data_IF_966597168003
#
_entry.id   IF_966597168003
#
_cell.length_a   1.000
_cell.length_b   1.000
_cell.length_c   1.000
_cell.angle_alpha   90.00
_cell.angle_beta   90.00
_cell.angle_gamma   90.00
#
_symmetry.space_group_name_H-M   'P 1'
#
loop_
_entity.id
_entity.type
_entity.pdbx_description
1 polymer ?
#
# COMPACT_ATOMS: atom_id res chain seq x y z
N UNK A 1 -7.33 -10.60 23.72
CA UNK A 1 -6.35 -11.26 23.21
C UNK A 1 -5.45 -11.84 21.89
N UNK A 2 -4.44 -11.16 21.99
CA UNK A 2 -3.56 -11.15 20.84
C UNK A 2 -3.56 -12.92 20.27
N UNK A 3 -3.55 -13.06 18.76
CA UNK A 3 -2.97 -14.48 18.03
C UNK A 3 -1.90 -14.19 17.32
N UNK A 4 -1.40 -15.23 17.86
CA UNK A 4 -0.16 -15.44 16.77
C UNK A 4 -0.52 -15.54 15.18
N UNK A 5 0.03 -14.85 14.20
CA UNK A 5 -0.68 -15.73 13.29
C UNK A 5 0.35 -16.85 12.12
N UNK A 6 -0.49 -17.22 11.92
CA UNK A 6 0.09 -18.70 11.11
C UNK A 6 1.15 -18.24 9.97
N UNK A 7 2.67 -18.50 9.97
CA UNK A 7 3.39 -17.83 9.00
C UNK A 7 3.58 -19.04 7.97
N UNK A 8 3.44 -19.61 7.20
CA UNK A 8 3.43 -20.15 6.32
C UNK A 8 3.83 -19.35 4.60
N UNK A 9 4.41 -20.45 3.66
CA UNK A 9 4.00 -20.15 2.10
C UNK A 9 2.70 -19.69 1.20
N UNK A 10 1.86 -19.25 1.85
CA UNK A 10 0.77 -19.15 1.86
C UNK A 10 0.44 -18.15 1.05
N UNK A 11 -0.12 -17.46 0.34
CA UNK A 11 -0.68 -15.98 0.32
C UNK A 11 -1.33 -15.05 0.98
N UNK A 12 -1.98 -15.96 1.97
CA UNK A 12 -2.56 -15.40 3.32
C UNK A 12 -1.53 -15.07 4.13
N UNK A 13 -0.42 -15.66 4.27
CA UNK A 13 0.88 -15.44 5.35
C UNK A 13 1.63 -14.45 4.70
N UNK A 14 1.65 -14.36 3.20
CA UNK A 14 2.76 -13.55 2.33
C UNK A 14 2.10 -12.23 2.88
N UNK A 15 0.69 -11.88 2.20
CA UNK A 15 -0.22 -10.89 2.77
C UNK A 15 -0.41 -10.16 3.67
N UNK A 16 -0.14 -11.17 4.99
CA UNK A 16 0.24 -10.45 5.94
C UNK A 16 1.34 -10.27 6.40
N UNK A 17 2.40 -10.58 6.19
CA UNK A 17 3.68 -10.48 5.73
C UNK A 17 3.97 -8.94 5.39
N UNK A 18 3.34 -9.09 4.06
CA UNK A 18 3.10 -7.36 3.16
C UNK A 18 2.64 -6.52 3.97
N UNK A 19 1.87 -6.70 5.10
CA UNK A 19 0.71 -5.34 5.88
C UNK A 19 2.04 -5.13 7.26
N UNK A 20 2.40 -6.37 7.50
CA UNK A 20 3.82 -5.78 8.17
C UNK A 20 5.20 -5.02 8.04
N UNK A 21 5.84 -5.59 6.93
CA UNK A 21 6.25 -4.79 6.18
C UNK A 21 6.62 -3.49 5.74
N UNK A 22 5.39 -2.85 5.24
CA UNK A 22 4.58 -1.70 5.37
C UNK A 22 5.20 -0.97 5.95
N UNK A 23 4.35 -1.72 7.76
CA UNK A 23 4.77 -0.81 8.69
C UNK A 23 6.49 -0.52 9.12
N UNK A 24 6.98 -1.26 9.00
CA UNK A 24 8.77 -1.63 9.11
C UNK A 24 9.08 -0.57 8.48
N UNK A 25 8.98 -0.57 7.18
CA UNK A 25 9.45 0.96 5.87
C UNK A 25 9.07 2.05 6.60
N UNK A 26 7.60 2.02 7.16
CA UNK A 26 7.43 3.38 8.23
C UNK A 26 8.16 3.71 9.25
N UNK A 27 8.28 2.81 9.96
CA UNK A 27 9.24 2.70 11.35
C UNK A 27 10.45 3.35 10.94
N UNK A 28 11.51 2.77 9.96
CA UNK A 28 12.39 2.63 9.50
C UNK A 28 13.03 4.72 8.58
N UNK A 29 11.81 4.65 7.96
CA UNK A 29 11.83 5.70 6.95
C UNK A 29 11.21 7.60 8.29
N UNK A 30 11.04 7.04 9.07
CA UNK A 30 10.28 8.15 10.43
C UNK A 30 11.91 7.93 11.63
N UNK A 31 12.38 7.18 11.31
CA UNK A 31 13.98 7.31 12.48
C UNK A 31 14.53 7.62 11.65
N UNK A 32 15.15 8.43 10.42
CA UNK A 32 15.65 8.86 9.76
C UNK A 32 15.87 10.49 10.17
N UNK A 33 16.83 10.65 10.83
CA UNK A 33 17.05 11.98 11.06
C UNK A 33 16.64 12.64 12.67
N UNK A 34 16.55 11.25 13.30
CA UNK A 34 15.77 11.31 14.89
C UNK A 34 16.55 11.73 15.35
N UNK A 35 16.63 13.28 15.91
CA UNK A 35 18.10 14.04 16.76
C UNK A 35 17.44 13.87 18.37
N UNK A 36 16.47 13.41 18.77
CA UNK A 36 15.93 13.66 20.05
C UNK A 36 14.99 12.74 20.97
N UNK A 37 14.73 12.34 21.65
CA UNK A 37 13.88 11.42 22.15
C UNK A 37 12.50 11.36 21.35
N UNK A 38 12.10 12.39 21.37
CA UNK A 38 10.34 12.81 21.12
C UNK A 38 10.53 12.52 19.44
N UNK A 39 11.20 12.72 19.01
CA UNK A 39 11.43 12.20 17.24
C UNK A 39 10.99 10.44 17.47
N UNK A 40 11.66 9.71 18.22
CA UNK A 40 11.23 8.30 17.92
C UNK A 40 9.57 8.09 18.38
N UNK A 41 8.67 9.20 18.42
CA UNK A 41 7.11 8.70 18.90
C UNK A 41 6.46 8.49 17.90
N UNK A 42 6.78 8.92 16.24
CA UNK A 42 6.45 8.16 15.16
C UNK A 42 6.99 7.09 14.81
N UNK A 43 8.05 6.25 14.83
CA UNK A 43 9.07 5.36 14.53
C UNK A 43 8.24 4.39 15.38
N UNK A 44 8.14 4.48 16.81
CA UNK A 44 7.32 3.17 17.42
C UNK A 44 6.07 3.32 17.39
N UNK A 45 4.96 4.74 17.22
CA UNK A 45 3.74 4.29 16.79
C UNK A 45 3.55 3.24 15.48
N UNK A 46 4.50 3.44 14.61
CA UNK A 46 4.12 2.81 12.93
C UNK A 46 4.71 1.40 13.68
N UNK A 47 6.23 0.71 14.51
CA UNK A 47 6.19 -0.01 15.21
C UNK A 47 4.79 -0.86 15.78
N UNK A 48 4.76 -0.20 16.20
CA UNK A 48 3.36 -0.61 17.73
C UNK A 48 2.18 -1.15 16.64
N UNK A 49 1.87 -0.22 15.59
CA UNK A 49 0.64 -0.34 14.74
C UNK A 49 0.93 -1.68 14.17
N UNK A 50 2.31 -1.65 13.60
CA UNK A 50 2.17 -3.26 12.36
C UNK A 50 2.66 -4.45 13.54
N UNK A 51 2.63 -4.23 14.23
CA UNK A 51 3.07 -5.36 15.19
C UNK A 51 1.73 -5.50 15.90
N UNK A 52 0.95 -5.18 16.32
CA UNK A 52 -0.82 -5.04 17.04
C UNK A 52 -1.61 -5.71 15.78
N UNK A 53 -1.20 -4.99 14.29
CA UNK A 53 -2.18 -5.89 13.44
C UNK A 53 -1.58 -7.09 12.92
N UNK A 54 -0.53 -7.54 13.04
CA UNK A 54 0.69 -8.79 12.96
C UNK A 54 -0.20 -9.92 13.57
N UNK A 55 -0.18 -9.58 15.27
CA UNK A 55 -0.36 -10.36 16.28
C UNK A 55 -2.25 -10.23 16.34
N UNK A 56 -2.80 -9.73 15.45
CA UNK A 56 -4.35 -9.93 15.69
C UNK A 56 -4.80 -8.93 16.90
N UNK A 57 -4.12 -7.90 17.39
CA UNK A 57 -4.48 -7.13 18.89
C UNK A 57 -6.21 -6.71 18.84
N UNK A 58 -7.06 -6.70 19.61
CA UNK A 58 -8.55 -6.57 19.23
C UNK A 58 -8.50 -4.96 19.36
N UNK A 59 -9.09 -4.48 18.29
CA UNK A 59 -9.15 -3.26 17.59
C UNK A 59 -8.07 -2.59 16.83
N UNK A 60 -7.29 -3.37 17.05
CA UNK A 60 -6.10 -2.90 16.19
C UNK A 60 -5.97 -2.09 14.79
N UNK A 61 -7.00 -2.54 14.12
CA UNK A 61 -7.30 -1.79 12.79
C UNK A 61 -7.74 -0.49 13.32
N UNK A 62 -8.42 -0.22 13.97
CA UNK A 62 -9.50 1.01 14.44
C UNK A 62 -8.40 1.85 14.90
N UNK A 63 -7.65 1.34 15.96
CA UNK A 63 -6.32 1.74 16.37
C UNK A 63 -5.37 2.35 15.43
N UNK A 64 -5.32 1.82 14.44
CA UNK A 64 -4.23 2.43 13.43
C UNK A 64 -4.76 3.02 12.23
N UNK A 65 -6.03 2.62 11.98
CA UNK A 65 -6.42 3.78 11.03
C UNK A 65 -7.19 5.13 11.70
N UNK A 66 -7.55 5.05 12.92
CA UNK A 66 -7.95 6.53 13.78
C UNK A 66 -7.08 6.95 15.09
N UNK A 67 -6.25 6.11 15.44
CA UNK A 67 -5.40 6.39 16.10
C UNK A 67 -4.13 7.19 15.94
N UNK A 68 -3.43 6.13 14.91
CA UNK A 68 -2.59 7.06 14.09
C UNK A 68 -2.44 8.72 13.77
N UNK A 69 -4.58 9.02 12.76
CA UNK A 69 -4.25 10.23 12.53
C UNK A 69 -4.61 11.36 14.03
N UNK A 70 -5.00 10.51 15.04
CA UNK A 70 -5.62 11.28 15.93
C UNK A 70 -4.04 11.45 16.60
N UNK A 71 -2.95 10.88 16.62
CA UNK A 71 -2.14 11.42 17.40
C UNK A 71 -1.42 12.17 16.96
N UNK A 72 -1.49 12.46 15.41
CA UNK A 72 -0.63 13.47 14.40
C UNK A 72 -1.27 14.55 14.84
N UNK A 73 -3.06 14.73 14.88
CA UNK A 73 -3.38 15.71 15.21
C UNK A 73 -3.36 16.68 17.07
N UNK A 74 -2.99 15.78 17.34
CA UNK A 74 -2.78 16.17 19.25
C UNK A 74 -1.34 16.44 19.14
N UNK A 75 -0.04 15.87 18.63
CA UNK A 75 0.99 16.64 18.30
C UNK A 75 1.20 17.65 17.76
N UNK A 76 0.57 17.66 16.81
CA UNK A 76 0.13 18.98 16.11
C UNK A 76 -0.19 20.32 16.42
N UNK A 77 -1.22 19.98 17.25
CA UNK A 77 -1.60 20.75 18.24
C UNK A 77 -0.91 21.41 19.19
N UNK A 78 0.27 20.53 19.80
CA UNK A 78 0.59 20.74 21.15
C UNK A 78 1.99 20.95 20.37
N UNK A 79 2.69 20.98 19.20
CA UNK A 79 3.79 21.88 18.43
C UNK A 79 3.51 23.01 17.61
N UNK A 80 2.12 23.31 17.57
CA UNK A 80 1.43 24.66 16.85
C UNK A 80 1.92 24.59 15.60
N UNK A 81 2.38 22.99 14.79
CA UNK A 81 2.91 22.49 13.30
C UNK A 81 0.89 22.44 12.65
N UNK A 82 0.44 23.03 11.78
CA UNK A 82 -0.28 22.95 11.37
C UNK A 82 -0.66 22.05 10.36
N UNK A 83 0.56 22.15 9.69
CA UNK A 83 0.80 21.12 8.51
C UNK A 83 0.81 19.40 9.05
N UNK A 84 1.14 19.24 10.31
CA UNK A 84 0.69 17.91 10.75
C UNK A 84 -0.31 17.29 10.91
N UNK A 85 -1.54 18.27 11.10
CA UNK A 85 -2.70 18.11 11.35
C UNK A 85 -3.46 17.73 9.60
N UNK A 86 -2.83 18.55 8.69
CA UNK A 86 -3.39 17.89 7.40
C UNK A 86 -2.77 16.92 7.01
N UNK A 87 -1.81 16.58 7.11
CA UNK A 87 -1.06 15.05 6.85
C UNK A 87 -2.32 13.87 7.81
N UNK A 88 -2.03 14.62 8.83
CA UNK A 88 -3.13 13.47 9.37
C UNK A 88 -4.30 12.74 8.91
N UNK A 89 -4.71 13.54 7.94
CA UNK A 89 -6.19 13.38 6.77
C UNK A 89 -5.87 12.57 6.03
N UNK A 90 -4.07 12.65 5.81
CA UNK A 90 -3.73 11.41 4.56
C UNK A 90 -3.59 9.93 5.19
N UNK A 91 -3.04 10.48 6.36
CA UNK A 91 -2.68 9.10 7.00
C UNK A 91 -3.83 8.36 6.80
N UNK A 92 -5.05 8.98 7.28
CA UNK A 92 -6.35 8.48 7.39
C UNK A 92 -6.89 7.63 6.22
N UNK A 93 -6.72 8.44 5.14
CA UNK A 93 -7.11 7.39 3.54
C UNK A 93 -5.66 6.24 3.39
N UNK A 94 -4.84 6.55 3.66
CA UNK A 94 -3.64 5.62 3.44
C UNK A 94 -3.70 4.22 4.70
N UNK A 95 -4.11 4.65 5.59
CA UNK A 95 -3.80 3.24 6.72
C UNK A 95 -5.17 2.77 6.96
N UNK A 96 -6.51 3.24 6.24
CA UNK A 96 -7.51 2.75 6.13
C UNK A 96 -7.61 1.25 5.51
N UNK A 97 -6.84 1.50 3.77
CA UNK A 97 -6.96 0.05 3.28
C UNK A 97 -5.84 -0.70 3.88
N UNK A 98 -4.52 -0.14 4.43
CA UNK A 98 -3.75 -1.08 4.68
C UNK A 98 -3.94 -2.18 6.21
N UNK A 99 -4.73 -1.72 6.57
CA UNK A 99 -5.39 -1.91 7.87
C UNK A 99 -6.40 -2.74 7.53
N UNK A 100 -6.87 -3.13 6.42
CA UNK A 100 -8.35 -3.72 6.66
C UNK A 100 -8.24 -4.18 5.46
N UNK A 101 -7.62 -4.17 3.94
CA UNK A 101 -7.36 -4.91 3.06
C UNK A 101 -7.20 -6.07 3.15
N UNK A 102 -5.85 -6.76 3.89
CA UNK A 102 -5.67 -8.34 4.45
C UNK A 102 -6.77 -9.08 5.24
N UNK A 103 -7.95 -8.39 6.08
CA UNK A 103 -8.71 -8.93 7.04
C UNK A 103 -10.00 -9.20 5.82
N UNK A 104 -10.57 -8.01 4.84
CA UNK A 104 -11.21 -7.97 4.05
C UNK A 104 -10.99 -9.30 2.79
N UNK A 105 -9.43 -9.67 3.07
CA UNK A 105 -9.42 -10.55 1.93
C UNK A 105 -9.18 -11.90 2.07
N UNK A 106 -8.87 -11.82 3.55
CA UNK A 106 -8.84 -13.10 3.97
C UNK A 106 -9.93 -14.01 4.87
N UNK A 107 -11.02 -13.19 4.69
CA UNK A 107 -12.65 -13.72 5.18
C UNK A 107 -12.51 -13.73 6.39
N UNK A 108 -11.60 -12.07 7.62
CA UNK A 108 -12.06 -12.48 8.86
C UNK A 108 -12.80 -11.83 9.36
N UNK A 109 -13.42 -13.06 10.40
CA UNK A 109 -14.70 -13.07 10.88
C UNK A 109 -15.27 -12.20 12.28
N UNK A 110 -13.81 -11.01 12.21
CA UNK A 110 -13.80 -10.20 13.00
C UNK A 110 -14.71 -8.96 12.96
N UNK A 111 -14.86 -8.69 11.40
CA UNK A 111 -15.47 -7.77 10.35
C UNK A 111 -17.22 -7.78 10.57
N UNK A 112 -17.72 -9.00 10.59
CA UNK A 112 -19.18 -9.18 10.99
C UNK A 112 -19.73 -9.11 9.81
N UNK A 113 -18.92 -9.26 8.77
CA UNK A 113 -19.35 -9.13 6.98
C UNK A 113 -20.07 -10.53 6.61
N UNK A 114 -21.12 -10.33 5.82
CA UNK A 114 -21.22 -11.87 4.67
C UNK A 114 -20.20 -11.74 4.02
N UNK A 115 -19.88 -12.65 3.22
CA UNK A 115 -18.90 -13.26 1.89
C UNK A 115 -19.30 -12.14 0.67
N UNK A 116 -20.37 -11.52 0.30
CA UNK A 116 -20.63 -10.93 -1.09
C UNK A 116 -20.14 -9.05 -0.44
N UNK A 117 -21.00 -8.84 0.92
CA UNK A 117 -20.37 -7.54 1.24
C UNK A 117 -18.96 -7.46 1.48
N UNK A 118 -18.69 -8.42 1.80
CA UNK A 118 -16.71 -8.10 2.73
C UNK A 118 -16.14 -7.81 1.24
N UNK A 119 -16.21 -8.95 -0.09
CA UNK A 119 -15.86 -9.01 -1.18
C UNK A 119 -16.10 -7.87 -1.92
N UNK A 120 -17.03 -6.86 -1.71
CA UNK A 120 -17.41 -5.35 -3.04
C UNK A 120 -16.63 -4.85 -1.89
N UNK A 121 -16.56 -4.66 -0.45
CA UNK A 121 -16.18 -3.71 0.02
C UNK A 121 -14.34 -4.01 -0.62
N UNK A 122 -13.94 -5.25 -0.18
CA UNK A 122 -12.70 -5.60 -1.04
C UNK A 122 -12.61 -4.57 -1.76
N UNK A 123 -13.13 -4.82 -2.96
CA UNK A 123 -13.13 -4.17 -4.42
C UNK A 123 -13.36 -2.43 -4.17
N UNK A 124 -13.53 -2.13 -3.67
CA UNK A 124 -13.70 -0.59 -3.50
C UNK A 124 -12.59 -0.14 -2.44
N UNK A 125 -12.12 -1.02 -1.41
CA UNK A 125 -11.20 -0.59 -0.64
C UNK A 125 -9.83 -0.66 -1.51
N UNK A 126 -9.40 -1.98 -2.14
CA UNK A 126 -8.45 -1.65 -3.03
C UNK A 126 -8.89 -1.23 -4.30
N UNK A 127 -9.79 -0.69 -4.75
CA UNK A 127 -9.57 0.10 -6.05
C UNK A 127 -8.95 1.90 -5.17
N UNK A 128 -9.29 1.86 -4.22
CA UNK A 128 -9.12 3.35 -3.39
C UNK A 128 -7.48 3.36 -3.10
N UNK A 129 -6.95 2.25 -2.77
CA UNK A 129 -6.05 2.33 -2.30
C UNK A 129 -4.64 1.94 -3.83
N UNK A 130 -5.30 0.96 -4.84
CA UNK A 130 -4.49 1.10 -5.67
C UNK A 130 -4.29 2.94 -6.84
N UNK A 131 -5.36 3.21 -6.73
CA UNK A 131 -5.17 4.40 -7.52
C UNK A 131 -4.58 5.77 -6.53
N UNK A 132 -4.75 6.00 -4.78
CA UNK A 132 -3.84 6.28 -4.30
C UNK A 132 -2.57 6.34 -4.71
N UNK A 133 -2.09 4.57 -4.74
CA UNK A 133 -0.87 4.49 -4.50
C UNK A 133 -0.36 4.80 -5.77
N UNK A 134 -0.76 4.47 -7.30
CA UNK A 134 -0.40 4.81 -8.36
C UNK A 134 -0.34 6.50 -9.26
N UNK A 135 -1.19 7.39 -8.63
CA UNK A 135 -1.64 8.48 -9.15
C UNK A 135 -1.01 9.63 -8.07
N UNK A 136 -1.03 9.13 -6.59
CA UNK A 136 -1.00 10.10 -5.97
C UNK A 136 0.35 9.74 -4.88
N UNK A 137 1.17 8.35 -4.89
CA UNK A 137 2.11 8.18 -3.81
C UNK A 137 3.38 8.17 -4.53
N UNK A 138 3.07 7.46 -5.95
CA UNK A 138 4.43 6.82 -6.55
C UNK A 138 4.43 8.19 -7.75
N UNK A 139 5.58 8.79 -8.04
CA UNK A 139 6.25 9.56 -9.41
C UNK A 139 6.01 8.70 -10.82
N UNK A 140 4.84 7.74 -10.77
CA UNK A 140 5.08 6.82 -12.32
C UNK A 140 4.58 7.52 -13.16
N UNK A 141 3.57 9.12 -12.80
CA UNK A 141 2.91 9.80 -13.66
C UNK A 141 3.80 10.96 -14.30
N UNK A 142 4.31 11.34 -13.13
CA UNK A 142 5.13 12.40 -13.83
C UNK A 142 6.76 11.69 -14.39
N UNK A 143 7.30 10.44 -13.82
CA UNK A 143 8.34 9.73 -14.79
C UNK A 143 7.76 9.51 -16.14
N UNK A 144 6.48 8.97 -16.37
CA UNK A 144 6.10 9.13 -17.58
C UNK A 144 5.86 10.23 -18.74
N UNK A 145 5.40 10.96 -17.97
CA UNK A 145 4.71 12.35 -18.63
C UNK A 145 6.22 12.97 -18.83
N UNK A 146 7.03 13.43 -18.11
CA UNK A 146 7.99 14.83 -18.05
C UNK A 146 9.52 13.91 -18.27
N UNK A 147 9.49 12.84 -17.68
CA UNK A 147 10.84 12.09 -17.29
C UNK A 147 11.35 12.52 -16.08
N UNK A 148 10.76 13.59 -15.66
CA UNK A 148 11.20 14.03 -14.31
C UNK A 148 10.64 14.21 -13.24
N UNK A 149 10.69 14.58 -11.73
CA UNK A 149 10.50 14.73 -11.02
C UNK A 149 10.96 15.24 -9.54
N UNK A 150 10.74 16.37 -8.67
CA UNK A 150 11.35 16.56 -7.60
C UNK A 150 10.73 16.14 -6.43
N UNK A 151 11.27 15.69 -5.79
CA UNK A 151 11.01 15.20 -4.22
C UNK A 151 12.12 16.30 -3.43
N UNK A 152 11.05 16.06 -1.96
CA UNK A 152 11.90 16.48 -0.81
C UNK A 152 12.00 15.94 0.45
N UNK A 153 13.56 15.44 0.68
CA UNK A 153 13.95 14.47 1.68
C UNK A 153 13.52 14.97 3.17
N UNK A 154 13.68 14.01 4.28
CA UNK A 154 13.10 14.60 5.39
C UNK A 154 14.29 15.77 6.10
N UNK A 155 15.44 16.42 5.62
CA UNK A 155 16.12 16.84 6.04
C UNK A 155 15.72 18.70 5.37
N UNK A 156 14.48 18.78 4.47
CA UNK A 156 14.29 19.73 3.77
C UNK A 156 14.77 20.06 2.35
N UNK A 157 15.63 18.72 1.92
CA UNK A 157 16.70 19.23 0.85
C UNK A 157 15.67 18.51 0.06
N UNK A 158 15.82 19.30 -1.40
CA UNK A 158 15.24 19.21 -2.81
C UNK A 158 16.35 18.92 -3.56
N UNK A 159 15.67 17.59 -4.25
CA UNK A 159 16.47 16.90 -5.42
C UNK A 159 15.26 16.44 -5.94
N UNK A 160 16.03 17.04 -7.72
CA UNK A 160 15.14 16.39 -8.83
C UNK A 160 15.91 15.21 -9.28
N UNK A 161 15.32 14.45 -9.31
CA UNK A 161 15.52 12.77 -10.40
C UNK A 161 15.03 13.13 -11.53
N UNK A 162 15.71 12.25 -12.74
CA UNK A 162 15.45 12.48 -13.57
C UNK A 162 15.73 10.69 -14.81
N UNK A 163 15.14 10.70 -15.64
CA UNK A 163 15.14 9.67 -16.58
C UNK A 163 15.62 9.70 -17.66
N UNK A 164 16.13 8.52 -18.24
CA UNK A 164 16.74 8.62 -19.69
C UNK A 164 15.64 8.31 -20.67
N UNK A 165 15.49 8.21 -21.60
CA UNK A 165 14.69 8.51 -22.68
C UNK A 165 14.27 6.64 -22.47
N UNK A 166 14.81 5.86 -22.56
CA UNK A 166 14.97 4.32 -21.92
C UNK A 166 13.69 4.21 -21.27
N UNK A 167 14.54 4.59 -20.29
CA UNK A 167 13.47 4.45 -18.60
C UNK A 167 11.94 5.63 -18.40
N UNK A 168 12.00 6.36 -19.22
CA UNK A 168 10.96 7.24 -19.53
C UNK A 168 9.67 5.93 -20.38
N UNK A 169 10.40 5.57 -21.63
CA UNK A 169 9.12 4.38 -22.10
C UNK A 169 8.75 3.35 -21.58
N UNK A 170 9.72 2.63 -20.26
CA UNK A 170 9.67 2.03 -19.41
C UNK A 170 8.46 2.60 -18.52
N UNK A 171 8.30 3.70 -18.00
CA UNK A 171 7.42 4.64 -17.29
C UNK A 171 5.79 4.44 -17.60
N UNK A 172 6.25 5.07 -19.43
CA UNK A 172 4.79 5.02 -19.95
C UNK A 172 4.12 3.68 -20.37
N UNK A 173 4.95 2.82 -20.29
CA UNK A 173 4.48 1.22 -20.34
C UNK A 173 4.12 0.96 -19.07
N UNK A 174 4.37 0.98 -18.00
CA UNK A 174 4.16 1.07 -16.26
C UNK A 174 2.69 1.42 -16.06
N UNK A 175 2.57 2.92 -16.75
CA UNK A 175 1.85 3.41 -16.56
C UNK A 175 0.34 2.82 -17.52
N UNK A 176 0.90 2.77 -18.46
CA UNK A 176 -0.48 2.06 -19.21
C UNK A 176 -1.09 0.52 -18.55
N UNK A 177 -0.10 -0.31 -17.76
CA UNK A 177 -0.20 -1.23 -17.89
C UNK A 177 -1.19 -1.14 -15.72
N UNK A 178 -0.84 0.07 -15.50
CA UNK A 178 -1.57 0.63 -13.70
C UNK A 178 -3.25 0.53 -14.64
N UNK A 179 -3.27 1.66 -15.55
CA UNK A 179 -4.77 1.62 -15.74
C UNK A 179 -5.05 1.09 -16.29
N UNK A 180 -4.86 -0.06 -17.20
CA UNK A 180 -5.65 -1.09 -17.35
C UNK A 180 -5.38 -2.30 -16.56
N UNK A 181 -5.08 -2.38 -15.89
CA UNK A 181 -5.02 -3.54 -14.58
C UNK A 181 -5.95 -2.77 -13.63
N UNK A 182 -6.41 -1.72 -13.63
CA UNK A 182 -7.67 -0.40 -12.49
C UNK A 182 -8.54 -0.59 -13.08
N UNK A 183 -8.86 -0.91 -14.79
CA UNK A 183 -9.87 -0.95 -15.36
C UNK A 183 -9.98 -2.43 -15.63
N UNK A 184 -9.62 -3.21 -15.66
CA UNK A 184 -9.77 -4.76 -15.83
C UNK A 184 -10.07 -5.34 -14.52
N UNK A 185 -9.60 -4.83 -13.17
CA UNK A 185 -10.18 -4.82 -11.67
C UNK A 185 -11.63 -4.27 -11.49
N UNK A 186 -12.05 -3.23 -11.73
CA UNK A 186 -13.27 -2.51 -12.16
C UNK A 186 -14.65 -3.39 -12.53
N UNK A 187 -14.38 -3.59 -13.38
CA UNK A 187 -14.96 -4.16 -14.55
C UNK A 187 -15.06 -5.65 -13.80
N UNK A 188 -14.38 -6.51 -14.06
CA UNK A 188 -14.30 -8.06 -13.24
C UNK A 188 -14.52 -7.88 -11.91
N UNK A 189 -14.45 -7.11 -10.82
CA UNK A 189 -14.62 -7.43 -9.44
C UNK A 189 -15.56 -6.55 -8.81
N UNK A 190 -15.82 -5.40 -9.32
CA UNK A 190 -17.01 -4.48 -8.81
C UNK A 190 -18.24 -4.23 -9.71
N UNK A 191 -17.97 -4.15 -11.18
CA UNK A 191 -19.00 -4.57 -11.94
C UNK A 191 -20.00 -5.95 -12.30
N UNK A 192 -19.02 -7.01 -11.66
CA UNK A 192 -19.10 -8.10 -12.02
C UNK A 192 -19.49 -8.40 -13.64
N UNK A 193 -18.58 -8.17 -14.12
CA UNK A 193 -18.72 -8.15 -15.81
C UNK A 193 -17.72 -9.16 -16.19
N UNK A 194 -17.62 -9.79 -17.05
CA UNK A 194 -16.83 -10.88 -17.50
C UNK A 194 -16.12 -10.03 -19.03
N UNK A 195 -15.24 -10.54 -18.95
CA UNK A 195 -13.61 -9.05 -20.04
C UNK A 195 -13.45 -10.72 -20.31
N UNK A 196 -13.45 -11.12 -21.16
CA UNK A 196 -12.73 -12.63 -21.85
C UNK A 196 -12.64 -13.61 -20.93
N UNK A 197 -11.15 -13.88 -20.77
CA UNK A 197 -10.75 -14.86 -19.84
C UNK A 197 -10.05 -14.05 -18.39
N UNK A 198 -10.28 -12.65 -18.45
CA UNK A 198 -9.90 -11.75 -17.67
C UNK A 198 -10.64 -12.01 -15.98
N UNK A 199 -9.59 -12.53 -15.38
CA UNK A 199 -10.61 -13.02 -13.57
C UNK A 199 -9.61 -11.31 -12.69
N UNK A 200 -10.56 -10.44 -11.64
CA UNK A 200 -10.16 -9.50 -11.09
C UNK A 200 -8.56 -9.70 -10.90
N UNK A 201 -7.86 -11.15 -10.33
CA UNK A 201 -6.49 -11.39 -9.68
C UNK A 201 -5.36 -10.72 -11.04
N UNK A 202 -5.95 -10.62 -11.89
CA UNK A 202 -5.10 -10.45 -13.44
C UNK A 202 -5.00 -8.69 -13.26
N UNK A 203 -6.39 -8.12 -13.02
CA UNK A 203 -5.97 -6.34 -12.54
C UNK A 203 -5.37 -6.01 -11.36
N UNK A 204 -4.93 -6.80 -10.67
CA UNK A 204 -4.41 -6.31 -9.39
C UNK A 204 -2.78 -6.69 -9.68
N UNK A 205 -2.83 -7.81 -10.56
CA UNK A 205 -1.20 -8.47 -10.95
C UNK A 205 -0.27 -7.29 -11.91
N UNK A 206 -1.52 -6.54 -12.93
CA UNK A 206 -1.06 -6.18 -13.72
C UNK A 206 -0.41 -4.39 -12.70
N UNK A 207 -1.72 -3.90 -11.84
CA UNK A 207 -1.33 -2.43 -11.15
C UNK A 207 -0.22 -3.39 -10.18
N UNK A 208 0.20 -4.29 -9.34
CA UNK A 208 0.93 -3.90 -8.53
C UNK A 208 2.61 -4.28 -9.60
N UNK A 209 2.45 -4.80 -10.75
CA UNK A 209 3.56 -5.06 -11.79
C UNK A 209 4.06 -3.54 -12.58
N UNK A 210 2.96 -2.68 -12.10
CA UNK A 210 3.44 -1.31 -12.70
C UNK A 210 3.86 -0.65 -11.80
N UNK A 211 3.12 -0.57 -10.34
CA UNK A 211 4.21 -0.34 -9.33
C UNK A 211 5.66 -0.29 -8.94
N UNK A 212 5.59 -1.69 -9.42
CA UNK A 212 6.76 -2.67 -8.65
C UNK A 212 7.44 -1.50 -9.66
N UNK A 213 7.41 -1.91 -11.13
CA UNK A 213 8.27 -0.66 -12.48
C UNK A 213 8.49 0.68 -11.73
N UNK A 214 7.47 1.22 -11.13
CA UNK A 214 7.50 2.73 -10.54
C UNK A 214 8.43 2.65 -9.98
N UNK A 215 8.84 1.80 -8.75
CA UNK A 215 9.23 1.68 -7.86
C UNK A 215 11.05 1.58 -8.16
N UNK A 216 11.16 0.69 -9.13
CA UNK A 216 12.55 0.06 -9.65
C UNK A 216 12.99 1.24 -10.31
N UNK A 217 11.93 1.92 -10.97
CA UNK A 217 12.54 3.37 -12.06
C UNK A 217 13.30 4.39 -10.89
N UNK A 218 12.04 4.97 -9.78
CA UNK A 218 12.93 5.26 -8.33
C UNK A 218 14.35 4.96 -7.85
N UNK A 219 14.91 3.78 -7.90
CA UNK A 219 15.93 3.66 -7.59
C UNK A 219 17.03 4.07 -8.34
N UNK A 220 16.75 3.85 -9.63
CA UNK A 220 18.05 3.62 -11.31
C UNK A 220 18.10 4.89 -11.52
N UNK A 221 16.69 5.89 -11.32
CA UNK A 221 17.01 7.14 -11.90
C UNK A 221 18.16 8.14 -11.29
N UNK A 222 18.72 9.05 -12.14
CA UNK A 222 19.81 10.14 -11.98
C UNK A 222 19.29 11.13 -11.12
N UNK A 223 20.31 11.57 -10.45
CA UNK A 223 20.20 12.73 -8.81
C UNK A 223 19.35 12.04 -7.66
N UNK A 224 18.74 11.22 -7.52
CA UNK A 224 18.01 10.47 -6.07
C UNK A 224 19.67 10.37 -4.77
N UNK A 225 18.92 10.41 -3.81
CA UNK A 225 19.81 10.01 -2.90
C UNK A 225 20.39 8.26 -2.84
N UNK A 226 21.26 8.74 -2.16
CA UNK A 226 21.81 7.29 -1.70
C UNK A 226 20.35 6.36 -1.02
N UNK A 227 20.18 5.37 -1.55
CA UNK A 227 18.51 4.91 -1.05
C UNK A 227 19.56 3.33 0.17
N UNK A 228 18.64 3.33 0.97
CA UNK A 228 19.24 2.04 1.94
C UNK A 228 18.35 1.28 0.84
N UNK A 229 18.78 0.31 -0.03
CA UNK A 229 18.43 -0.84 -0.70
C UNK A 229 17.76 -1.85 0.43
N UNK A 230 17.89 -2.10 1.57
CA UNK A 230 17.34 -3.01 2.25
C UNK A 230 16.14 -2.35 2.96
N UNK A 231 15.38 -1.61 3.13
CA UNK A 231 14.47 -0.57 3.29
C UNK A 231 13.48 -0.55 2.09
N UNK A 232 14.26 -0.55 0.87
CA UNK A 232 13.69 0.09 -0.10
C UNK A 232 12.70 -1.25 -0.98
N UNK A 233 13.29 -2.14 -0.88
CA UNK A 233 13.00 -3.66 -1.12
C UNK A 233 11.87 -4.42 -0.26
N UNK A 234 12.07 -4.39 0.64
CA UNK A 234 11.01 -4.71 1.80
C UNK A 234 9.71 -3.68 1.66
N UNK A 235 9.85 -2.61 1.14
CA UNK A 235 8.50 -1.55 1.03
C UNK A 235 8.20 -1.80 -0.35
N UNK A 236 8.87 -2.69 -1.74
CA UNK A 236 8.58 -2.66 -2.78
C UNK A 236 7.84 -4.19 -2.88
N UNK A 237 8.47 -5.35 -1.77
CA UNK A 237 7.53 -6.60 -1.71
C UNK A 237 6.58 -6.02 -1.12
N UNK A 238 6.21 -5.33 -0.04
CA UNK A 238 5.11 -4.82 0.88
C UNK A 238 4.04 -4.53 0.26
N UNK A 239 4.27 -3.45 -0.86
CA UNK A 239 3.64 -2.75 -1.63
C UNK A 239 2.86 -3.88 -2.35
N UNK A 240 3.55 -4.63 -3.28
CA UNK A 240 3.34 -5.44 -4.56
C UNK A 240 2.63 -6.63 -3.49
N UNK A 241 2.84 -6.95 -2.61
CA UNK A 241 1.83 -7.73 -2.25
C UNK A 241 1.13 -7.66 -1.52
N UNK A 242 0.91 -5.71 -0.60
CA UNK A 242 -0.83 -5.34 -0.77
C UNK A 242 -1.63 -5.19 -1.71
N UNK A 243 -0.93 -4.84 -3.09
CA UNK A 243 -1.89 -5.11 -4.40
C UNK A 243 -2.63 -6.09 -5.00
N UNK A 244 -1.11 -6.77 -5.27
CA UNK A 244 -1.54 -8.75 -5.86
C UNK A 244 -2.17 -9.19 -5.02
N UNK A 245 -1.66 -9.43 -3.71
CA UNK A 245 -2.13 -10.78 -2.93
C UNK A 245 -3.84 -10.79 -2.86
N UNK A 246 -4.31 -9.44 -2.54
CA UNK A 246 -5.82 -9.06 -1.52
C UNK A 246 -6.88 -9.88 -2.70
N UNK A 247 -6.63 -9.42 -4.15
CA UNK A 247 -7.36 -9.74 -5.55
C UNK A 247 -7.08 -11.61 -5.45
N UNK A 248 -5.86 -12.06 -5.73
CA UNK A 248 -5.61 -13.13 -5.83
C UNK A 248 -6.49 -13.93 -5.00
N UNK A 249 -6.20 -13.54 -3.59
CA UNK A 249 -7.12 -14.21 -2.30
C UNK A 249 -8.46 -14.21 -2.35
N UNK A 250 -9.17 -13.21 -2.62
CA UNK A 250 -10.87 -13.05 -2.47
C UNK A 250 -11.52 -13.50 -3.44
N UNK A 251 -10.90 -13.65 -4.90
CA UNK A 251 -11.69 -13.54 -6.44
C UNK A 251 -10.86 -14.45 -7.14
N UNK A 252 -10.03 -15.58 -6.63
CA UNK A 252 -9.26 -16.95 -7.46
C UNK A 252 -10.37 -18.09 -7.22
N UNK A 253 -10.65 -18.16 -5.73
CA UNK A 253 -11.55 -19.48 -6.08
C UNK A 253 -12.90 -19.53 -6.49
N UNK A 254 -13.53 -18.34 -6.73
CA UNK A 254 -14.69 -18.60 -7.49
C UNK A 254 -15.27 -19.11 -8.82
N UNK A 255 -13.54 -19.39 -9.17
CA UNK A 255 -14.16 -20.52 -10.72
C UNK A 255 -14.07 -22.12 -10.57
N UNK A 256 -13.93 -22.27 -9.19
CA UNK A 256 -14.14 -23.90 -9.14
C UNK A 256 -15.82 -24.24 -8.66
N UNK A 257 -16.46 -23.70 -8.55
CA UNK A 257 -17.65 -23.79 -7.61
C UNK A 257 -18.53 -23.74 -9.27
N UNK A 258 -18.19 -23.25 -10.48
CA UNK A 258 -19.41 -23.05 -11.45
C UNK A 258 -18.78 -24.78 -12.50
N UNK A 259 -17.61 -25.22 -12.30
CA UNK A 259 -17.55 -26.35 -12.99
C UNK A 259 -18.64 -27.95 -11.62
N UNK A 260 -19.31 -27.71 -11.02
CA UNK A 260 -19.90 -28.40 -10.32
C UNK A 260 -21.43 -28.76 -10.67
N UNK A 261 -22.38 -27.57 -11.66
CA UNK A 261 -23.79 -28.40 -11.57
C UNK A 261 -23.74 -29.25 -13.42
#
# INVERSE_FOLDING_TARGET
MFKMPTIDLSAKSLLTLSQLGFFVCFTYWFSQGAESNSDYLFPALFAISGLALFLSVPNARMGVTLGVPAFMVVMGLASGENDMIFWAIFMLIMFGPIAYMPALASGDSTLGLEDGDRTMRLGIVWLAFTLLMVFMMSSLVQAAMDGEWTEEDFDESEYTMSLDSTEQTIAQVALGLAVIGVLVFLLTAVMGREVGPMLPWHGGAMAAGALLIGQYLWLVADGGPDYNLASEVIFILSLVGLVALPPCIAYRDTSDSSEAE
#
